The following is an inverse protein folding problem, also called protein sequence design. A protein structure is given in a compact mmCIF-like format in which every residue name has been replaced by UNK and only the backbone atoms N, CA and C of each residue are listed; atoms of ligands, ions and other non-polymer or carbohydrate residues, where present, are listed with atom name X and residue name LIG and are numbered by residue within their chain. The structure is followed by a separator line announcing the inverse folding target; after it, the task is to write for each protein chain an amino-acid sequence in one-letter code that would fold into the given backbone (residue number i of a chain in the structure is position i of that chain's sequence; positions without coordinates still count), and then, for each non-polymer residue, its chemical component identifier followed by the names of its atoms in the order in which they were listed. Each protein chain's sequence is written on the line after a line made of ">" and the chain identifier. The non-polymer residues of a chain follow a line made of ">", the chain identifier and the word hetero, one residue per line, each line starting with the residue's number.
data_IF_376310691574
#
_entry.id   IF_376310691574
#
_cell.length_a   1.000
_cell.length_b   1.000
_cell.length_c   1.000
_cell.angle_alpha   90.00
_cell.angle_beta   90.00
_cell.angle_gamma   90.00
#
_symmetry.space_group_name_H-M   'P 1'
#
loop_
_entity.id
_entity.type
_entity.pdbx_description
1 polymer ?
#
# COMPACT_ATOMS: atom_id res chain seq x y z
N UNK A 1 4.22 13.08 8.22
CA UNK A 1 5.37 12.88 7.15
C UNK A 1 5.25 13.49 5.89
N UNK A 2 6.59 13.33 5.45
CA UNK A 2 6.37 13.74 3.82
C UNK A 2 6.70 12.37 3.46
N UNK A 3 6.68 12.39 1.98
CA UNK A 3 7.04 11.22 0.93
C UNK A 3 8.88 11.35 1.24
N UNK A 4 9.42 12.14 1.41
CA UNK A 4 10.97 11.91 1.66
C UNK A 4 11.10 11.20 2.69
N UNK A 5 10.05 11.14 3.92
CA UNK A 5 10.66 10.99 5.02
C UNK A 5 10.24 9.19 4.86
N UNK A 6 9.07 9.09 4.11
CA UNK A 6 8.35 7.69 3.96
C UNK A 6 8.68 6.74 3.11
N UNK A 7 9.46 7.32 2.30
CA UNK A 7 10.88 6.63 1.83
C UNK A 7 11.86 5.63 2.30
N UNK A 8 12.54 6.70 2.92
CA UNK A 8 13.87 6.76 3.97
C UNK A 8 13.19 5.79 5.34
N UNK A 9 12.35 5.79 5.71
CA UNK A 9 12.17 4.81 6.85
C UNK A 9 11.86 3.48 5.97
N UNK A 10 11.23 3.59 5.36
CA UNK A 10 10.53 2.08 4.72
C UNK A 10 11.48 0.81 4.98
N UNK A 11 11.03 -0.04 5.31
CA UNK A 11 12.18 -1.41 5.59
C UNK A 11 11.28 -2.95 5.04
N UNK A 12 11.78 -3.58 4.34
CA UNK A 12 11.45 -5.09 3.93
C UNK A 12 10.89 -5.85 5.50
N UNK A 13 9.83 -5.76 6.29
CA UNK A 13 10.15 -6.36 7.13
C UNK A 13 9.78 -7.61 6.55
N UNK A 14 9.81 -8.71 7.55
CA UNK A 14 9.77 -10.50 7.80
C UNK A 14 9.00 -11.40 8.52
N UNK A 15 8.67 -10.07 9.60
CA UNK A 15 8.00 -10.98 11.02
C UNK A 15 7.10 -9.68 11.81
N UNK A 16 5.86 -10.39 11.67
CA UNK A 16 4.67 -9.57 11.93
C UNK A 16 4.01 -9.58 13.35
N UNK A 17 3.54 -8.75 13.92
CA UNK A 17 2.28 -8.61 14.88
C UNK A 17 1.35 -9.26 14.76
N UNK A 18 0.69 -10.30 15.61
CA UNK A 18 -0.61 -11.31 15.35
C UNK A 18 -1.76 -10.10 15.34
N UNK A 19 -1.59 -8.43 15.24
CA UNK A 19 -2.36 -7.45 15.33
C UNK A 19 -3.22 -7.28 14.10
N UNK A 20 -4.56 -7.32 14.06
CA UNK A 20 -4.90 -7.15 12.40
C UNK A 20 -4.99 -5.61 12.11
N UNK A 21 -5.06 -5.10 11.57
CA UNK A 21 -5.03 -3.86 10.88
C UNK A 21 -6.31 -3.22 10.84
N UNK A 22 -6.64 -2.03 10.78
CA UNK A 22 -8.07 -1.53 11.03
C UNK A 22 -8.58 -1.52 9.15
N UNK A 23 -9.63 -1.56 9.27
CA UNK A 23 -10.45 -1.66 7.89
C UNK A 23 -10.13 -0.25 6.99
N UNK A 24 -10.37 1.05 7.56
CA UNK A 24 -9.88 2.22 7.27
C UNK A 24 -8.27 2.28 6.68
N UNK A 25 -7.25 1.90 7.07
CA UNK A 25 -6.37 1.80 6.95
C UNK A 25 -5.57 0.62 6.16
N UNK A 26 -6.16 -0.23 6.01
CA UNK A 26 -6.52 -1.14 5.00
C UNK A 26 -7.13 -0.96 3.56
N UNK A 27 -7.73 0.22 3.14
CA UNK A 27 -9.22 0.37 1.95
C UNK A 27 -8.22 1.90 1.38
N UNK A 28 -7.28 2.42 2.76
CA UNK A 28 -6.32 3.82 1.87
C UNK A 28 -5.10 3.23 1.47
N UNK A 29 -4.66 1.89 2.10
CA UNK A 29 -3.64 1.72 1.25
C UNK A 29 -3.89 0.61 -0.22
N UNK A 30 -5.09 0.16 -0.10
CA UNK A 30 -5.59 -0.19 -1.56
C UNK A 30 -5.92 0.90 -2.55
N UNK A 31 -6.26 1.87 -2.12
CA UNK A 31 -6.77 3.21 -2.61
C UNK A 31 -5.80 3.53 -3.64
N UNK A 32 -4.47 4.04 -2.69
CA UNK A 32 -3.04 4.07 -2.97
C UNK A 32 -2.64 3.48 -4.03
N UNK A 33 -2.65 2.50 -4.25
CA UNK A 33 -2.57 1.25 -5.20
C UNK A 33 -2.99 0.60 -6.55
N UNK A 34 -4.16 1.41 -6.30
CA UNK A 34 -4.92 1.70 -7.55
C UNK A 34 -4.44 2.23 -8.50
N UNK A 35 -5.03 3.75 -7.65
CA UNK A 35 -4.28 5.32 -8.64
C UNK A 35 -2.64 5.18 -9.01
N UNK A 36 -1.94 4.08 -9.15
CA UNK A 36 -0.72 3.79 -9.47
C UNK A 36 -1.13 4.08 -10.95
N UNK A 37 -0.07 4.91 -11.76
CA UNK A 37 -0.09 4.74 -13.45
C UNK A 37 0.07 3.46 -14.13
N UNK A 38 -0.86 2.90 -14.89
CA UNK A 38 -0.60 2.08 -15.84
C UNK A 38 -0.33 2.40 -17.37
N UNK A 39 -0.13 1.55 -18.76
CA UNK A 39 -0.47 2.05 -19.26
C UNK A 39 -1.30 1.51 -20.05
N UNK A 40 -1.56 2.94 -20.60
CA UNK A 40 -3.28 3.07 -21.24
C UNK A 40 -4.18 2.86 -20.62
N UNK A 41 -4.18 3.10 -19.00
CA UNK A 41 -4.52 3.49 -17.52
C UNK A 41 -5.80 2.08 -17.80
N UNK A 42 -4.81 0.96 -18.38
CA UNK A 42 -5.61 -0.39 -18.02
C UNK A 42 -5.92 -0.71 -16.84
N UNK A 43 -5.00 -0.82 -16.04
CA UNK A 43 -5.37 -0.96 -13.94
C UNK A 43 -5.10 -2.41 -14.02
N UNK A 44 -4.16 -3.28 -14.69
CA UNK A 44 -4.48 -4.83 -14.82
C UNK A 44 -3.77 -5.31 -13.38
N UNK A 45 -4.62 -4.80 -12.37
CA UNK A 45 -3.98 -5.45 -10.69
C UNK A 45 -5.74 -5.60 -10.47
N UNK A 46 -4.71 -7.07 -9.52
CA UNK A 46 -6.46 -7.20 -8.34
C UNK A 46 -4.99 -7.55 -7.00
N UNK A 47 -5.96 -7.23 -6.46
CA UNK A 47 -5.58 -6.96 -4.46
C UNK A 47 -6.79 -8.26 -4.07
N UNK A 48 -5.89 -9.18 -4.09
CA UNK A 48 -6.57 -10.11 -2.84
C UNK A 48 -6.06 -10.00 -0.86
N UNK A 49 -6.88 -9.94 -0.54
CA UNK A 49 -6.68 -9.93 0.84
C UNK A 49 -7.19 -10.76 1.85
#
# INVERSE_FOLDING_TARGET
>A
MNVEDAIKIRRSIRKYKPIPISEEALMKILEAGRLAPSAGNRQPWHFIV
#
